data_IF_141200266417
#
_entry.id   IF_141200266417
#
_cell.length_a   1.000
_cell.length_b   1.000
_cell.length_c   1.000
_cell.angle_alpha   90.00
_cell.angle_beta   90.00
_cell.angle_gamma   90.00
#
_symmetry.space_group_name_H-M   'P 1'
#
loop_
_entity.id
_entity.type
_entity.pdbx_description
1 polymer ?
#
# COMPACT_ATOMS: atom_id res chain seq x y z
N UNK A 1 -0.68 21.73 0.95
CA UNK A 1 0.05 20.54 1.13
C UNK A 1 0.26 19.73 2.10
N UNK A 2 -0.50 18.71 2.64
CA UNK A 2 -0.17 17.98 4.07
C UNK A 2 1.09 17.29 3.55
N UNK A 3 2.22 17.32 4.65
CA UNK A 3 3.53 16.84 4.80
C UNK A 3 3.26 15.54 5.76
N UNK A 4 4.35 14.78 5.61
CA UNK A 4 3.87 13.54 6.78
C UNK A 4 4.89 13.80 7.68
N UNK A 5 4.69 13.32 8.80
CA UNK A 5 5.20 13.81 10.32
C UNK A 5 6.86 13.25 10.20
N UNK A 6 7.83 14.13 10.58
CA UNK A 6 9.22 14.08 11.34
C UNK A 6 9.95 13.69 10.40
N UNK A 7 11.38 13.59 10.54
CA UNK A 7 12.28 12.96 9.80
C UNK A 7 11.81 11.33 9.67
N UNK A 8 12.28 10.34 9.02
CA UNK A 8 12.27 8.76 8.82
C UNK A 8 11.45 8.42 10.09
N UNK A 9 9.63 8.89 9.68
CA UNK A 9 9.06 8.34 10.41
C UNK A 9 8.60 6.79 10.26
N UNK A 10 8.39 5.55 10.68
CA UNK A 10 8.19 4.31 10.45
C UNK A 10 6.59 4.07 10.23
N UNK A 11 6.53 3.25 9.53
CA UNK A 11 5.06 2.73 9.38
C UNK A 11 5.14 1.12 8.66
N UNK A 12 4.09 0.33 8.94
CA UNK A 12 3.96 -0.95 8.58
C UNK A 12 3.69 -1.23 6.60
N UNK A 13 3.56 -2.24 5.87
CA UNK A 13 3.22 -2.27 4.65
C UNK A 13 1.57 -2.40 5.16
N UNK A 14 1.17 -3.93 5.88
CA UNK A 14 -0.29 -3.65 6.03
C UNK A 14 -0.80 -5.29 6.82
N UNK A 15 -0.07 -6.37 6.12
CA UNK A 15 -0.50 -7.34 7.29
C UNK A 15 0.47 -7.53 8.14
N UNK A 16 -0.26 -8.60 9.15
CA UNK A 16 0.71 -8.66 10.31
C UNK A 16 -0.16 -10.35 10.36
N UNK A 17 0.71 -11.54 11.11
CA UNK A 17 0.06 -13.02 11.68
C UNK A 17 -1.07 -13.48 12.58
N UNK A 18 -1.00 -11.71 12.88
CA UNK A 18 -1.73 -12.11 14.85
C UNK A 18 -3.65 -13.12 13.99
N UNK A 19 -4.19 -13.39 14.95
CA UNK A 19 -5.39 -14.29 14.86
C UNK A 19 -6.47 -13.57 15.47
N UNK A 20 -6.00 -12.69 16.64
CA UNK A 20 -6.96 -11.59 17.14
C UNK A 20 -6.25 -10.21 17.28
N UNK A 21 -7.41 -9.02 16.51
CA UNK A 21 -7.26 -7.95 16.42
C UNK A 21 -6.76 -7.01 17.06
N UNK A 22 -7.23 -7.24 18.38
CA UNK A 22 -6.78 -6.79 19.64
C UNK A 22 -5.15 -6.41 19.91
N UNK A 23 -4.57 -7.60 19.97
CA UNK A 23 -2.62 -7.22 20.19
C UNK A 23 -2.20 -6.59 18.69
N UNK A 24 -2.39 -7.35 17.68
CA UNK A 24 -2.37 -6.70 16.55
C UNK A 24 -2.40 -5.13 16.02
N UNK A 25 -3.51 -4.75 17.05
CA UNK A 25 -3.75 -2.97 16.88
C UNK A 25 -3.19 -2.36 17.69
N UNK A 26 -2.73 -2.88 18.97
CA UNK A 26 -1.87 -2.64 20.04
C UNK A 26 -0.49 -2.23 19.37
N UNK A 27 0.04 -3.55 18.97
CA UNK A 27 1.65 -3.27 18.41
C UNK A 27 1.84 -2.65 17.75
N UNK A 28 0.76 -1.91 16.61
CA UNK A 28 0.94 -0.94 15.37
C UNK A 28 0.86 0.09 16.36
N UNK A 29 -0.13 0.30 17.20
CA UNK A 29 -0.27 1.57 17.41
C UNK A 29 0.79 2.04 18.30
N UNK A 30 1.67 1.48 19.57
CA UNK A 30 2.49 1.66 20.17
C UNK A 30 3.89 1.71 19.39
N UNK A 31 4.51 0.95 18.57
CA UNK A 31 5.60 0.62 17.37
C UNK A 31 5.80 2.00 16.45
N UNK A 32 3.96 2.83 16.08
CA UNK A 32 4.29 3.71 15.04
C UNK A 32 3.25 4.81 15.60
N UNK A 33 3.30 5.41 16.55
CA UNK A 33 2.36 6.23 16.83
C UNK A 33 2.46 7.75 15.98
N UNK A 34 3.16 7.65 14.92
CA UNK A 34 2.94 8.96 14.18
C UNK A 34 2.55 8.24 12.85
N UNK A 35 2.50 7.41 12.46
CA UNK A 35 1.72 7.10 11.04
C UNK A 35 1.55 5.45 11.47
N UNK A 36 0.55 5.05 12.33
CA UNK A 36 -0.17 3.67 12.09
C UNK A 36 -1.18 3.20 11.37
N UNK A 37 -0.34 2.70 11.17
CA UNK A 37 -1.91 1.22 9.73
C UNK A 37 -2.97 0.27 10.59
N UNK A 38 -4.13 0.05 9.57
CA UNK A 38 -4.58 -1.07 10.41
C UNK A 38 -4.10 -2.25 9.90
N UNK A 39 -3.95 -3.28 10.96
CA UNK A 39 -3.57 -4.33 10.16
C UNK A 39 -4.22 -5.36 9.74
N UNK A 40 -3.86 -5.65 8.39
CA UNK A 40 -4.64 -6.74 8.26
C UNK A 40 -4.49 -8.27 8.26
N UNK A 41 -4.85 -9.45 8.80
CA UNK A 41 -5.01 -10.20 9.12
C UNK A 41 -4.98 -11.90 8.53
N UNK A 42 -4.53 -11.91 7.26
CA UNK A 42 -4.85 -12.91 6.16
C UNK A 42 -4.90 -14.19 6.67
N UNK A 43 -4.69 -14.19 8.19
CA UNK A 43 -4.28 -15.73 8.68
C UNK A 43 -5.79 -16.04 9.62
N UNK A 44 -6.65 -14.80 10.04
CA UNK A 44 -7.75 -15.33 10.51
C UNK A 44 -8.80 -15.62 10.17
N UNK A 45 -9.15 -15.62 8.68
CA UNK A 45 -10.04 -16.41 7.60
C UNK A 45 -9.39 -15.95 6.20
N UNK A 46 -10.00 -16.61 5.36
CA UNK A 46 -10.15 -16.77 3.78
C UNK A 46 -10.33 -14.84 3.50
N UNK A 47 -11.52 -14.54 4.21
CA UNK A 47 -11.98 -13.61 3.67
C UNK A 47 -11.20 -12.11 3.83
N UNK A 48 -10.03 -11.93 4.71
CA UNK A 48 -9.12 -11.07 5.08
C UNK A 48 -8.12 -11.41 4.37
N UNK A 49 -7.83 -12.31 3.11
CA UNK A 49 -6.72 -12.15 1.97
C UNK A 49 -7.13 -11.11 1.51
N UNK A 50 -6.01 -10.76 0.72
CA UNK A 50 -5.84 -9.59 0.09
C UNK A 50 -7.01 -9.13 -1.35
N UNK A 51 -7.48 -9.97 -2.17
CA UNK A 51 -8.71 -10.16 -2.87
C UNK A 51 -10.14 -10.44 -2.23
N UNK A 52 -10.30 -11.34 -1.74
CA UNK A 52 -12.13 -11.31 -0.64
C UNK A 52 -12.39 -10.41 0.53
N UNK A 53 -10.90 -9.31 0.51
CA UNK A 53 -11.15 -8.03 1.52
C UNK A 53 -11.97 -7.34 0.91
N UNK A 54 -11.68 -6.98 -0.11
CA UNK A 54 -12.39 -5.95 -0.57
C UNK A 54 -13.41 -6.28 -1.49
N UNK A 55 -13.67 -7.30 -1.62
CA UNK A 55 -15.12 -7.91 -2.70
C UNK A 55 -16.62 -8.19 -2.29
N UNK A 56 -16.52 -7.67 -1.02
CA UNK A 56 -17.99 -7.58 0.00
C UNK A 56 -19.27 -7.51 -1.19
N UNK A 57 -18.78 -5.87 -1.58
CA UNK A 57 -20.25 -5.87 -2.78
C UNK A 57 -20.23 -5.75 -4.31
N UNK A 58 -18.68 -6.44 -4.55
CA UNK A 58 -18.18 -6.01 -5.95
C UNK A 58 -19.26 -6.92 -6.96
N UNK A 59 -19.84 -5.84 -8.22
CA UNK A 59 -21.02 -6.49 -8.81
C UNK A 59 -20.41 -7.66 -9.74
N UNK A 60 -21.02 -8.62 -9.81
CA UNK A 60 -20.74 -9.57 -10.33
C UNK A 60 -19.69 -11.03 -9.61
N UNK A 61 -19.07 -10.41 -8.28
CA UNK A 61 -18.10 -11.26 -7.74
C UNK A 61 -18.76 -12.73 -6.83
N UNK A 62 -18.05 -13.37 -7.16
CA UNK A 62 -18.45 -14.76 -5.98
C UNK A 62 -17.00 -15.59 -5.44
N UNK A 63 -17.84 -16.66 -4.53
CA UNK A 63 -16.20 -17.06 -4.10
C UNK A 63 -16.70 -18.62 -3.84
N UNK A 64 -15.97 -19.16 -4.64
CA UNK A 64 -16.11 -20.38 -4.26
C UNK A 64 -14.83 -21.82 -4.07
N UNK A 65 -14.98 -22.35 -3.15
CA UNK A 65 -13.70 -23.02 -3.32
C UNK A 65 -12.41 -22.20 -2.40
N UNK A 66 -12.64 -21.04 -1.64
CA UNK A 66 -11.77 -20.33 -1.16
C UNK A 66 -11.11 -19.11 -2.53
N UNK A 67 -11.93 -19.31 -3.36
CA UNK A 67 -11.22 -18.82 -4.86
C UNK A 67 -12.19 -17.38 -4.99
N UNK A 68 -11.90 -15.55 -5.22
CA UNK A 68 -12.66 -15.08 -5.72
C UNK A 68 -12.81 -15.34 -7.56
N UNK A 69 -13.76 -15.08 -8.06
CA UNK A 69 -14.08 -15.06 -9.29
C UNK A 69 -14.90 -13.96 -9.96
N UNK A 70 -15.17 -13.52 -10.95
CA UNK A 70 -16.07 -11.92 -11.62
C UNK A 70 -16.90 -12.49 -12.21
N UNK A 71 -18.03 -12.23 -12.53
CA UNK A 71 -18.21 -12.31 -13.78
C UNK A 71 -18.29 -10.93 -14.78
N UNK A 72 -17.89 -11.49 -16.69
CA UNK A 72 -17.58 -10.33 -17.07
C UNK A 72 -18.41 -10.50 -18.61
N UNK A 73 -18.42 -9.54 -19.26
CA UNK A 73 -18.76 -9.34 -20.92
C UNK A 73 -20.64 -9.04 -20.28
N UNK A 74 -22.22 -9.75 -21.03
CA UNK A 74 -23.27 -9.40 -20.92
C UNK A 74 -23.68 -9.86 -19.43
N UNK A 75 -22.73 -11.08 -18.58
CA UNK A 75 -22.94 -11.77 -17.60
C UNK A 75 -23.31 -10.78 -16.30
N UNK A 76 -22.10 -9.46 -16.81
CA UNK A 76 -21.82 -8.77 -15.76
C UNK A 76 -23.14 -7.40 -16.24
N UNK A 77 -23.56 -7.23 -16.99
CA UNK A 77 -23.78 -5.73 -17.41
C UNK A 77 -25.49 -5.40 -16.68
N UNK A 78 -26.04 -6.72 -16.45
CA UNK A 78 -27.14 -6.08 -15.17
C UNK A 78 -26.87 -5.96 -13.31
N UNK A 79 -26.10 -6.08 -13.65
CA UNK A 79 -25.33 -5.82 -11.82
C UNK A 79 -24.62 -4.63 -12.01
N UNK A 80 -23.87 -4.51 -13.17
CA UNK A 80 -23.33 -3.16 -13.33
C UNK A 80 -24.09 -2.15 -13.44
N UNK A 81 -25.17 -2.17 -14.08
CA UNK A 81 -26.27 -0.91 -14.51
C UNK A 81 -26.56 -0.49 -12.89
N UNK A 82 -27.04 -1.78 -11.61
CA UNK A 82 -27.00 -1.48 -10.74
C UNK A 82 -25.87 -0.52 -9.63
N UNK A 83 -24.64 -1.25 -10.15
CA UNK A 83 -23.37 -0.64 -9.58
C UNK A 83 -23.76 0.98 -9.68
N UNK A 84 -24.08 1.30 -11.42
CA UNK A 84 -23.39 2.46 -11.74
C UNK A 84 -24.60 3.99 -11.23
N UNK A 85 -25.88 3.23 -10.80
CA UNK A 85 -26.57 4.03 -9.73
C UNK A 85 -26.08 4.27 -9.12
N UNK A 86 -25.81 3.30 -8.03
CA UNK A 86 -25.09 3.26 -6.74
C UNK A 86 -23.96 4.90 -6.89
N UNK A 87 -23.03 3.99 -7.88
CA UNK A 87 -21.73 4.91 -7.83
C UNK A 87 -21.98 6.32 -7.88
N UNK A 88 -23.10 6.77 -9.08
CA UNK A 88 -23.15 8.07 -9.26
C UNK A 88 -24.09 9.03 -8.24
N UNK A 89 -24.77 7.82 -7.07
CA UNK A 89 -25.76 8.33 -6.05
C UNK A 89 -24.29 9.38 -4.77
N UNK A 90 -23.29 9.18 -5.07
CA UNK A 90 -22.02 9.01 -3.85
C UNK A 90 -21.99 9.06 -2.75
N UNK A 91 -23.41 8.01 -2.36
CA UNK A 91 -23.45 6.92 -0.75
C UNK A 91 -22.47 6.04 -0.72
N UNK A 92 -21.38 6.51 0.10
CA UNK A 92 -19.95 5.31 0.56
C UNK A 92 -20.58 4.16 1.34
N UNK A 93 -21.71 4.28 1.77
CA UNK A 93 -22.39 2.97 2.91
C UNK A 93 -22.23 1.96 2.17
N UNK A 94 -22.22 1.84 0.54
CA UNK A 94 -22.42 0.30 -0.06
C UNK A 94 -21.60 -0.10 -0.17
N UNK A 95 -20.15 0.36 0.21
CA UNK A 95 -18.87 0.15 -0.24
C UNK A 95 -18.12 0.04 0.83
N UNK A 96 -18.93 -0.17 2.15
CA UNK A 96 -18.41 -0.45 3.20
C UNK A 96 -17.47 -1.80 3.64
N UNK A 97 -16.29 -1.65 4.34
CA UNK A 97 -15.47 -3.03 4.07
C UNK A 97 -15.83 -3.69 5.31
N UNK A 98 -16.20 -4.74 5.75
CA UNK A 98 -17.08 -5.32 6.83
C UNK A 98 -16.10 -5.80 7.59
N UNK A 99 -16.28 -5.97 9.02
CA UNK A 99 -15.85 -6.12 10.36
C UNK A 99 -14.96 -7.90 10.13
N UNK A 100 -15.64 -8.44 9.55
CA UNK A 100 -15.21 -9.99 8.87
C UNK A 100 -14.59 -9.99 8.10
N UNK A 101 -14.18 -8.78 7.55
CA UNK A 101 -13.27 -9.10 6.10
C UNK A 101 -11.93 -8.03 6.59
N UNK A 102 -12.07 -7.22 7.53
CA UNK A 102 -11.28 -6.12 8.13
C UNK A 102 -10.89 -6.09 9.44
N UNK A 103 -11.10 -6.78 10.43
CA UNK A 103 -11.18 -6.95 12.11
C UNK A 103 -10.10 -5.85 12.26
N UNK A 104 -8.95 -5.75 11.93
CA UNK A 104 -8.12 -4.75 12.36
C UNK A 104 -8.24 -3.07 12.15
N UNK A 105 -9.24 -2.74 10.91
CA UNK A 105 -9.48 -1.86 10.19
C UNK A 105 -10.71 -2.01 11.55
N UNK A 106 -11.69 -2.29 11.95
CA UNK A 106 -12.38 -2.39 13.37
C UNK A 106 -11.94 -2.10 14.51
N UNK A 107 -10.73 -2.65 14.97
CA UNK A 107 -10.20 -2.86 15.90
C UNK A 107 -9.66 -1.40 15.90
N UNK A 108 -9.41 -0.73 14.75
CA UNK A 108 -8.33 0.47 14.48
C UNK A 108 -8.96 2.01 15.46
N UNK A 109 -9.94 1.62 14.41
CA UNK A 109 -11.39 2.37 14.22
C UNK A 109 -11.84 2.87 16.11
N UNK A 110 -11.84 1.96 16.36
CA UNK A 110 -12.54 1.51 18.06
C UNK A 110 -12.03 1.46 18.96
N UNK A 111 -10.22 1.48 18.76
CA UNK A 111 -9.41 1.45 20.00
C UNK A 111 -8.82 1.98 20.30
N UNK A 112 -8.18 2.90 18.73
CA UNK A 112 -7.56 4.14 18.73
C UNK A 112 -7.82 5.75 19.07
N UNK A 113 -7.22 5.93 20.44
CA UNK A 113 -7.62 7.42 21.03
C UNK A 113 -6.39 8.28 19.82
N UNK A 114 -6.85 9.10 18.86
CA UNK A 114 -6.51 9.82 17.83
C UNK A 114 -6.82 11.12 18.49
N UNK A 115 -6.28 12.50 18.05
CA UNK A 115 -5.67 12.03 16.67
C UNK A 115 -4.80 11.49 16.20
N UNK A 116 -3.56 11.00 15.71
CA UNK A 116 -2.79 10.75 15.26
C UNK A 116 -2.05 11.64 13.95
N UNK A 117 -0.69 11.86 14.06
CA UNK A 117 0.14 13.08 13.01
C UNK A 117 -0.45 12.73 11.81
N UNK A 118 -0.24 11.48 11.17
CA UNK A 118 -0.44 10.69 10.33
C UNK A 118 -1.59 9.42 10.58
N UNK A 119 -2.29 8.63 9.26
CA UNK A 119 -3.06 7.57 9.96
C UNK A 119 -2.86 7.06 8.34
N UNK A 120 -2.57 5.77 8.21
CA UNK A 120 -1.88 4.83 6.70
C UNK A 120 -3.57 3.71 6.81
N UNK A 121 -3.96 3.58 5.53
CA UNK A 121 -4.78 2.42 5.23
C UNK A 121 -4.01 1.77 3.86
N UNK A 122 -4.84 0.83 3.25
CA UNK A 122 -4.38 0.06 2.16
C UNK A 122 -5.52 -0.43 1.45
N UNK A 123 -5.57 -0.34 -0.23
CA UNK A 123 -6.38 -1.05 -0.83
C UNK A 123 -5.34 -1.58 -1.70
N UNK A 124 -5.99 -3.21 -2.18
CA UNK A 124 -5.39 -4.24 -3.44
C UNK A 124 -5.93 -3.07 -4.63
N UNK A 125 -4.81 -2.87 -5.05
CA UNK A 125 -4.95 -2.07 -6.48
C UNK A 125 -5.75 -2.78 -7.91
N UNK A 126 -5.97 -1.84 -8.93
CA UNK A 126 -7.20 -2.69 -10.21
C UNK A 126 -6.27 -3.31 -10.58
N UNK A 127 -5.17 -3.19 -11.11
CA UNK A 127 -4.21 -4.09 -11.91
C UNK A 127 -4.14 -5.21 -11.85
N UNK A 128 -3.33 -5.66 -10.41
CA UNK A 128 -3.34 -6.79 -9.17
C UNK A 128 -4.74 -7.36 -9.52
N UNK A 129 -5.88 -6.62 -8.94
CA UNK A 129 -7.22 -7.41 -8.58
C UNK A 129 -7.62 -7.75 -9.84
N UNK A 130 -7.67 -6.82 -11.16
CA UNK A 130 -8.12 -7.47 -12.47
C UNK A 130 -7.06 -8.67 -13.08
N UNK A 131 -5.98 -8.90 -13.19
CA UNK A 131 -5.14 -9.62 -13.86
C UNK A 131 -5.99 -10.77 -12.62
N UNK A 132 -5.70 -11.01 -11.49
CA UNK A 132 -5.63 -12.30 -10.87
C UNK A 132 -6.91 -12.67 -10.51
N UNK A 133 -8.21 -12.39 -10.40
CA UNK A 133 -9.04 -12.57 -10.61
C UNK A 133 -9.81 -12.75 -11.74
N UNK A 134 -10.50 -13.95 -11.81
CA UNK A 134 -11.04 -14.00 -13.42
C UNK A 134 -12.10 -14.84 -13.58
N UNK A 135 -13.39 -14.89 -14.85
CA UNK A 135 -14.25 -15.34 -15.22
C UNK A 135 -13.94 -16.79 -15.19
N UNK A 136 -15.36 -17.30 -15.11
CA UNK A 136 -15.67 -18.77 -15.59
C UNK A 136 -15.07 -19.59 -16.67
N UNK A 137 -14.36 -18.53 -17.46
CA UNK A 137 -13.69 -19.25 -18.69
C UNK A 137 -11.96 -18.96 -18.17
N UNK A 138 -12.13 -18.22 -16.74
CA UNK A 138 -10.46 -17.96 -16.65
C UNK A 138 -9.77 -17.00 -17.09
N UNK A 139 -10.58 -16.44 -17.89
CA UNK A 139 -9.82 -15.10 -18.19
C UNK A 139 -9.91 -14.14 -17.34
N UNK A 140 -8.58 -13.32 -17.39
CA UNK A 140 -8.44 -12.38 -15.79
C UNK A 140 -9.50 -10.91 -16.66
N UNK A 141 -10.28 -10.52 -15.20
CA UNK A 141 -11.16 -9.68 -15.60
C UNK A 141 -10.97 -8.39 -16.11
N UNK A 142 -9.33 -8.02 -15.83
CA UNK A 142 -8.96 -6.99 -16.31
C UNK A 142 -8.51 -6.65 -17.73
N UNK A 143 -8.52 -7.78 -18.75
CA UNK A 143 -8.89 -7.70 -19.67
C UNK A 143 -10.91 -7.63 -20.72
N UNK A 144 -11.70 -7.52 -19.68
CA UNK A 144 -12.95 -7.29 -20.15
C UNK A 144 -13.12 -5.63 -19.65
N UNK A 145 -13.62 -4.89 -20.57
CA UNK A 145 -13.32 -3.28 -21.12
C UNK A 145 -14.32 -3.51 -19.56
N UNK A 146 -15.59 -3.82 -19.28
CA UNK A 146 -16.87 -3.63 -18.58
C UNK A 146 -16.31 -3.63 -17.13
N UNK A 147 -16.25 -4.80 -17.21
CA UNK A 147 -15.11 -5.68 -16.03
C UNK A 147 -14.15 -4.68 -15.50
N UNK A 148 -13.15 -4.55 -15.68
CA UNK A 148 -12.32 -3.27 -15.57
C UNK A 148 -12.69 -2.40 -15.07
N UNK A 149 -13.62 -1.59 -15.83
CA UNK A 149 -14.37 0.00 -15.38
C UNK A 149 -15.17 -0.05 -14.37
N UNK A 150 -16.06 -1.82 -14.08
CA UNK A 150 -16.58 -1.41 -13.16
C UNK A 150 -15.64 -1.68 -11.53
N UNK A 151 -15.07 -2.88 -11.86
CA UNK A 151 -13.23 -2.56 -10.23
C UNK A 151 -13.06 -1.70 -10.38
N UNK A 152 -12.64 -0.89 -11.34
CA UNK A 152 -11.64 0.40 -10.83
C UNK A 152 -12.73 1.28 -10.19
N UNK A 153 -13.48 1.79 -10.46
CA UNK A 153 -14.85 2.41 -9.91
C UNK A 153 -15.19 2.11 -8.78
N UNK A 154 -15.90 0.46 -8.59
CA UNK A 154 -15.97 -0.25 -7.11
C UNK A 154 -14.61 -0.18 -5.95
N UNK A 155 -13.07 -0.17 -6.37
CA UNK A 155 -11.97 0.10 -5.51
C UNK A 155 -11.94 1.26 -5.30
N UNK A 156 -12.55 2.08 -6.22
CA UNK A 156 -12.01 4.01 -5.71
C UNK A 156 -12.91 4.49 -4.37
N UNK A 157 -14.37 3.51 -4.49
CA UNK A 157 -15.36 3.70 -4.03
C UNK A 157 -14.87 2.93 -2.11
N UNK A 158 -14.76 1.95 -2.87
CA UNK A 158 -14.18 1.55 -1.04
C UNK A 158 -12.54 2.12 -0.40
N UNK A 159 -12.06 2.87 -1.57
CA UNK A 159 -10.77 3.65 -1.20
C UNK A 159 -11.35 4.96 -0.58
N UNK A 160 -12.38 5.35 -1.54
CA UNK A 160 -13.19 6.90 -0.63
C UNK A 160 -13.64 6.56 1.07
N UNK A 161 -14.32 4.94 0.75
CA UNK A 161 -15.04 4.65 2.50
C UNK A 161 -13.84 4.87 3.38
N UNK A 162 -13.03 3.88 2.87
CA UNK A 162 -12.05 3.65 4.14
C UNK A 162 -10.89 5.35 4.07
N UNK A 163 -10.85 5.89 2.96
CA UNK A 163 -10.17 7.49 3.46
C UNK A 163 -11.19 7.84 4.33
N UNK A 164 -12.63 8.10 4.32
CA UNK A 164 -13.52 8.80 5.20
C UNK A 164 -13.77 7.59 6.52
N UNK A 165 -13.27 6.33 7.00
CA UNK A 165 -13.15 6.09 7.85
C UNK A 165 -11.81 6.89 8.98
N UNK A 166 -11.04 6.64 8.24
CA UNK A 166 -9.76 7.09 8.98
C UNK A 166 -9.44 8.41 9.24
N UNK A 167 -9.98 9.18 8.48
CA UNK A 167 -9.90 10.83 8.41
C UNK A 167 -10.95 10.96 10.31
N UNK A 168 -11.31 10.13 10.91
CA UNK A 168 -11.83 10.25 12.19
C UNK A 168 -10.29 10.23 13.16
N UNK A 169 -9.69 9.40 12.70
CA UNK A 169 -8.25 9.47 13.49
C UNK A 169 -6.97 10.30 13.29
N UNK A 170 -6.96 10.67 11.69
CA UNK A 170 -6.18 11.82 11.64
C UNK A 170 -6.65 12.90 10.44
N UNK A 171 -6.22 13.53 10.48
CA UNK A 171 -6.35 15.06 9.40
C UNK A 171 -5.57 14.22 7.94
N UNK A 172 -4.17 13.97 8.55
CA UNK A 172 -3.50 12.95 7.33
C UNK A 172 -3.46 12.10 6.99
N UNK A 173 -4.61 11.17 6.16
CA UNK A 173 -4.82 10.07 5.38
C UNK A 173 -4.08 10.07 4.45
N UNK A 174 -3.04 8.43 4.42
CA UNK A 174 -1.93 8.16 3.75
C UNK A 174 -2.91 6.65 3.29
N UNK A 175 -3.06 6.66 2.14
CA UNK A 175 -4.03 5.27 1.18
C UNK A 175 -2.76 5.10 0.30
N UNK A 176 -2.64 3.67 0.64
CA UNK A 176 -1.55 3.15 -0.62
C UNK A 176 -2.19 1.89 -0.82
N UNK A 177 -2.28 1.77 -2.54
CA UNK A 177 -2.42 0.90 -3.58
C UNK A 177 -1.93 -0.14 -3.42
N UNK A 178 -1.90 -1.14 -3.27
CA UNK A 178 -0.84 -2.50 -3.30
C UNK A 178 -1.00 -2.99 -4.75
N UNK A 179 -0.15 -3.02 -5.34
CA UNK A 179 0.16 -3.89 -6.65
C UNK A 179 1.17 -4.69 -7.11
N UNK A 180 1.22 -5.86 -6.15
CA UNK A 180 2.36 -6.59 -6.85
C UNK A 180 2.19 -7.16 -8.42
N UNK A 181 1.61 -6.95 -9.18
CA UNK A 181 1.16 -7.43 -10.03
C UNK A 181 2.20 -6.36 -11.01
N UNK A 182 2.34 -5.07 -11.18
CA UNK A 182 3.00 -4.27 -11.69
C UNK A 182 4.65 -5.02 -12.03
N UNK A 183 5.22 -5.96 -10.23
CA UNK A 183 6.09 -6.73 -10.99
C UNK A 183 5.98 -7.70 -12.33
N UNK A 184 5.12 -8.10 -12.93
CA UNK A 184 4.98 -8.56 -13.71
C UNK A 184 4.93 -7.35 -15.65
N UNK A 185 4.95 -6.79 -15.12
CA UNK A 185 4.64 -5.92 -16.54
C UNK A 185 5.82 -5.97 -17.83
N UNK A 186 5.56 -5.90 -18.66
CA UNK A 186 6.50 -6.23 -20.18
C UNK A 186 7.17 -7.67 -20.15
N UNK A 187 6.57 -8.65 -18.89
CA UNK A 187 6.74 -9.81 -19.31
C UNK A 187 5.59 -10.17 -20.15
N UNK A 188 5.90 -11.91 -20.66
CA UNK A 188 5.02 -12.49 -21.31
C UNK A 188 3.59 -12.79 -21.18
N UNK A 189 3.57 -12.61 -19.90
CA UNK A 189 2.69 -13.09 -19.17
C UNK A 189 1.74 -11.95 -18.90
N UNK A 190 1.87 -10.92 -18.52
CA UNK A 190 1.37 -9.37 -18.66
C UNK A 190 2.18 -8.21 -19.61
N UNK A 191 0.61 -8.43 -20.69
CA UNK A 191 0.75 -7.46 -22.21
C UNK A 191 -0.28 -6.35 -21.95
N UNK A 192 0.07 -5.54 -21.50
CA UNK A 192 -0.75 -4.05 -20.68
C UNK A 192 0.19 -2.93 -21.37
N UNK A 193 -0.53 -2.31 -22.02
CA UNK A 193 0.24 -0.85 -22.66
C UNK A 193 0.46 -0.24 -20.93
N UNK A 194 1.93 0.34 -20.61
CA UNK A 194 1.70 0.76 -19.37
C UNK A 194 1.06 1.81 -19.22
N UNK A 195 0.63 2.65 -20.60
CA UNK A 195 -0.29 4.18 -20.38
C UNK A 195 -1.86 3.69 -19.77
N UNK A 196 -1.84 2.55 -19.50
CA UNK A 196 -3.32 1.80 -19.47
C UNK A 196 -3.33 1.80 -17.99
N UNK A 197 -2.22 1.24 -17.83
CA UNK A 197 -2.07 0.93 -16.44
C UNK A 197 -2.27 2.27 -15.56
N UNK A 198 -1.60 3.58 -16.01
CA UNK A 198 -1.13 4.49 -15.33
C UNK A 198 -2.57 5.32 -15.34
N UNK A 199 -3.66 5.17 -16.21
CA UNK A 199 -4.83 5.45 -16.04
C UNK A 199 -5.91 5.09 -15.05
N UNK A 200 -5.79 3.99 -14.72
CA UNK A 200 -6.45 3.30 -13.80
C UNK A 200 -5.62 3.69 -12.85
N UNK A 201 -4.40 3.99 -12.54
CA UNK A 201 -4.24 4.32 -11.44
C UNK A 201 -4.14 5.69 -11.09
N UNK A 202 -4.60 6.55 -12.00
CA UNK A 202 -4.77 7.70 -11.77
C UNK A 202 -6.10 8.25 -11.34
N UNK A 203 -6.88 7.21 -11.96
CA UNK A 203 -8.49 7.46 -11.78
C UNK A 203 -8.70 7.22 -10.37
N UNK A 204 -8.02 6.58 -9.58
CA UNK A 204 -7.85 6.58 -8.27
C UNK A 204 -7.70 7.51 -7.69
N UNK A 205 -6.32 7.89 -8.10
CA UNK A 205 -5.99 9.08 -7.14
C UNK A 205 -6.64 10.31 -6.99
N UNK A 206 -7.19 10.84 -8.39
CA UNK A 206 -7.87 11.93 -8.63
C UNK A 206 -8.99 11.72 -8.23
N UNK A 207 -9.40 10.49 -7.98
CA UNK A 207 -10.92 10.40 -6.78
C UNK A 207 -10.40 10.00 -5.70
N UNK A 208 -9.68 10.61 -4.86
CA UNK A 208 -9.36 10.84 -3.21
C UNK A 208 -8.71 12.28 -2.81
N UNK A 209 -9.36 13.29 -2.97
CA UNK A 209 -8.59 14.77 -3.19
C UNK A 209 -8.35 14.88 -1.23
N UNK A 210 -7.58 15.27 -1.37
CA UNK A 210 -7.15 15.48 0.21
C UNK A 210 -6.08 14.78 0.98
N UNK A 211 -6.16 13.08 0.14
CA UNK A 211 -5.14 11.99 0.66
C UNK A 211 -4.36 11.93 0.25
N UNK A 212 -3.14 11.58 0.78
CA UNK A 212 -1.97 11.04 0.09
C UNK A 212 -1.79 10.07 -0.52
N UNK A 213 -1.75 9.93 -1.50
CA UNK A 213 -1.87 8.56 -2.73
C UNK A 213 -0.76 7.66 -2.60
N UNK A 214 -0.97 6.94 -2.59
CA UNK A 214 0.71 5.66 -2.83
C UNK A 214 0.49 4.67 -3.44
N UNK A 215 1.70 3.88 -4.07
CA UNK A 215 1.30 2.34 -4.39
C UNK A 215 2.49 1.81 -3.80
N UNK A 216 2.06 0.54 -3.35
CA UNK A 216 3.27 -0.20 -3.00
C UNK A 216 3.04 -1.43 -3.94
N UNK A 217 4.92 -1.63 -4.42
CA UNK A 217 5.12 -2.89 -5.02
C UNK A 217 6.32 -3.66 -4.67
N UNK A 218 5.85 -4.87 -4.08
CA UNK A 218 7.30 -5.29 -3.41
C UNK A 218 8.48 -6.07 -3.78
N UNK A 219 8.42 -5.84 -5.34
CA UNK A 219 9.22 -6.71 -6.15
C UNK A 219 9.87 -5.88 -7.20
N UNK A 220 10.81 -5.63 -8.28
CA UNK A 220 11.14 -4.48 -9.27
C UNK A 220 10.12 -4.70 -10.41
N UNK A 221 9.88 -3.44 -10.51
CA UNK A 221 9.15 -3.31 -11.92
C UNK A 221 9.82 -2.03 -12.63
N UNK A 222 8.68 -1.53 -13.88
CA UNK A 222 9.17 -0.21 -14.46
C UNK A 222 8.92 1.13 -13.40
N UNK A 223 9.97 1.31 -12.59
CA UNK A 223 9.97 2.54 -11.53
C UNK A 223 9.68 4.17 -12.43
N UNK A 224 9.98 4.18 -13.84
CA UNK A 224 9.80 5.55 -14.49
C UNK A 224 8.17 5.11 -14.62
N UNK A 225 7.72 3.86 -15.03
CA UNK A 225 6.25 3.97 -15.07
C UNK A 225 5.17 4.05 -13.74
N UNK A 226 6.19 3.59 -12.68
CA UNK A 226 5.18 4.19 -11.51
C UNK A 226 5.30 5.64 -10.63
N UNK A 227 6.36 6.28 -11.27
CA UNK A 227 6.96 7.64 -10.82
C UNK A 227 6.07 8.33 -11.82
N UNK A 228 5.59 8.28 -13.09
CA UNK A 228 4.84 9.30 -13.61
C UNK A 228 3.25 9.30 -13.36
N UNK A 229 2.91 8.35 -13.18
CA UNK A 229 1.38 8.21 -12.08
C UNK A 229 1.27 9.29 -11.08
N UNK A 230 0.26 10.08 -10.70
CA UNK A 230 -0.25 10.72 -9.82
C UNK A 230 -0.12 10.41 -8.38
N UNK A 231 0.59 9.15 -8.34
CA UNK A 231 1.53 8.91 -6.94
C UNK A 231 2.15 9.98 -6.37
N UNK A 232 1.91 10.03 -4.80
CA UNK A 232 2.68 10.62 -3.86
C UNK A 232 3.27 10.26 -2.65
N UNK A 233 3.33 9.10 -2.85
CA UNK A 233 3.93 7.74 -1.77
C UNK A 233 4.24 6.52 -2.70
N UNK A 234 5.19 6.37 -2.70
CA UNK A 234 6.30 5.00 -3.50
C UNK A 234 6.57 4.70 -2.38
N UNK A 235 6.09 2.92 -2.13
CA UNK A 235 6.41 2.04 -1.10
C UNK A 235 7.14 0.46 -1.70
N UNK A 236 8.34 0.65 -1.63
CA UNK A 236 9.09 -0.15 -2.50
C UNK A 236 10.06 -1.09 -1.51
N UNK A 237 10.49 -2.31 -1.94
CA UNK A 237 11.54 -3.17 -1.47
C UNK A 237 12.82 -2.43 -1.47
N UNK A 238 13.52 -1.58 -0.73
CA UNK A 238 14.73 -1.43 -1.05
C UNK A 238 15.81 -2.12 -0.04
N UNK A 239 15.42 -3.32 0.55
CA UNK A 239 16.54 -4.14 0.82
C UNK A 239 17.23 -4.93 -0.74
N UNK A 240 15.90 -5.47 -1.02
CA UNK A 240 16.31 -6.17 -2.30
C UNK A 240 16.65 -5.17 -3.75
N UNK A 241 15.51 -4.39 -4.27
CA UNK A 241 15.54 -3.37 -5.21
C UNK A 241 15.99 -1.85 -5.27
N UNK A 242 16.52 -1.36 -4.14
CA UNK A 242 16.81 -0.09 -4.11
C UNK A 242 17.78 0.05 -5.40
N UNK A 243 19.45 -0.29 -6.09
CA UNK A 243 19.60 0.05 -6.87
C UNK A 243 19.02 -0.01 -8.47
N UNK A 244 17.84 -0.41 -8.27
CA UNK A 244 17.32 -0.63 -9.58
C UNK A 244 16.48 0.43 -9.84
N UNK A 245 15.99 1.17 -8.46
CA UNK A 245 15.18 2.72 -8.72
C UNK A 245 16.05 3.64 -8.56
N UNK A 246 17.74 3.44 -8.47
CA UNK A 246 18.52 4.39 -9.17
C UNK A 246 19.07 4.67 -10.49
N UNK A 247 18.25 3.78 -11.44
CA UNK A 247 18.14 3.72 -12.71
C UNK A 247 17.55 4.63 -13.13
N UNK A 248 16.32 5.68 -12.40
CA UNK A 248 15.09 6.31 -13.15
C UNK A 248 15.59 7.48 -11.77
N UNK A 249 16.91 7.84 -11.65
CA UNK A 249 17.17 8.97 -10.88
C UNK A 249 16.32 10.18 -11.23
N UNK A 250 16.40 10.35 -12.32
CA UNK A 250 15.55 11.52 -12.76
C UNK A 250 14.52 11.74 -12.65
N UNK A 251 13.41 10.59 -12.60
CA UNK A 251 11.87 10.51 -12.12
C UNK A 251 12.02 10.26 -10.73
N UNK A 252 12.91 10.22 -10.10
CA UNK A 252 12.68 9.97 -8.46
C UNK A 252 12.82 11.74 -7.96
N UNK A 253 13.53 12.68 -9.07
CA UNK A 253 13.60 13.45 -8.92
C UNK A 253 12.18 14.82 -9.00
N UNK A 254 12.17 14.51 -10.06
CA UNK A 254 10.80 14.68 -10.05
C UNK A 254 9.65 14.72 -9.47
N UNK A 255 10.09 13.04 -9.06
CA UNK A 255 8.92 13.00 -7.75
C UNK A 255 9.16 13.55 -6.71
N UNK A 256 10.15 13.76 -6.28
CA UNK A 256 10.57 14.81 -4.69
C UNK A 256 10.38 16.49 -5.41
N UNK A 257 10.42 16.67 -6.66
CA UNK A 257 9.79 18.04 -6.44
C UNK A 257 8.56 18.53 -6.49
N UNK A 258 7.73 17.25 -6.88
CA UNK A 258 6.41 17.66 -7.00
C UNK A 258 6.12 17.08 -5.31
N UNK A 259 6.84 17.08 -4.60
CA UNK A 259 5.95 16.61 -2.61
C UNK A 259 5.96 15.18 -2.91
N UNK A 260 6.82 14.31 -4.01
CA UNK A 260 6.73 13.04 -3.35
C UNK A 260 7.32 12.54 -2.09
N UNK A 261 6.96 11.29 -1.57
CA UNK A 261 7.08 10.20 -0.17
C UNK A 261 8.14 9.30 -0.82
N UNK A 262 9.31 8.83 -0.27
CA UNK A 262 9.89 7.02 -0.65
C UNK A 262 9.59 6.88 0.51
N UNK A 263 8.73 5.75 0.78
CA UNK A 263 8.73 4.34 1.52
C UNK A 263 10.04 3.47 1.44
N UNK A 264 11.27 3.59 2.17
CA UNK A 264 12.25 2.54 2.20
C UNK A 264 11.57 1.38 2.91
N UNK A 265 11.33 0.51 2.11
CA UNK A 265 11.46 -1.01 2.99
C UNK A 265 12.77 -1.64 2.79
N UNK A 266 13.15 -0.72 3.97
CA UNK A 266 15.04 -1.64 4.18
C UNK A 266 14.81 -2.68 5.41
N UNK A 267 14.01 -3.00 6.04
CA UNK A 267 13.94 -4.24 6.55
C UNK A 267 12.99 -5.14 5.90
N UNK A 268 13.87 -6.27 6.13
CA UNK A 268 13.58 -7.79 5.06
C UNK A 268 12.37 -8.38 5.54
N UNK A 269 11.95 -8.76 4.65
CA UNK A 269 10.42 -10.11 5.06
C UNK A 269 11.00 -11.52 5.06
N UNK A 270 12.50 -11.90 4.67
CA UNK A 270 12.87 -13.15 5.00
C UNK A 270 13.17 -13.92 6.26
N UNK A 271 12.62 -14.30 6.65
CA UNK A 271 13.03 -15.30 7.90
C UNK A 271 14.60 -14.95 8.54
N UNK A 272 15.05 -15.16 7.69
CA UNK A 272 16.61 -15.78 8.20
C UNK A 272 17.57 -14.41 7.49
N UNK A 273 16.76 -13.30 6.93
CA UNK A 273 17.38 -12.19 6.89
C UNK A 273 17.21 -11.12 7.84
N UNK A 274 15.92 -11.60 8.50
CA UNK A 274 15.66 -10.83 9.76
C UNK A 274 16.39 -11.04 10.76
N UNK A 275 16.53 -12.14 10.87
CA UNK A 275 17.53 -13.21 12.30
C UNK A 275 18.36 -12.25 12.22
N UNK A 276 19.10 -11.65 11.19
CA UNK A 276 20.88 -11.42 10.87
C UNK A 276 20.97 -9.76 11.16
N UNK A 277 20.09 -8.93 10.76
CA UNK A 277 19.71 -7.59 10.65
C UNK A 277 19.58 -7.14 12.41
N UNK A 278 20.34 -6.01 12.32
CA UNK A 278 20.18 -5.41 13.54
C UNK A 278 19.92 -3.76 12.98
N UNK A 279 19.58 -2.71 13.72
CA UNK A 279 19.04 -0.98 13.49
C UNK A 279 20.50 -1.11 12.85
N UNK A 280 21.61 -1.32 13.60
CA UNK A 280 22.92 0.03 12.82
C UNK A 280 23.13 -1.21 11.70
N UNK A 281 22.91 -2.01 11.37
CA UNK A 281 23.60 -2.48 9.88
C UNK A 281 22.60 -1.94 8.74
N UNK A 282 20.98 -2.06 9.22
CA UNK A 282 20.22 -1.57 8.29
C UNK A 282 20.30 -0.10 7.92
N UNK A 283 20.46 0.65 9.02
CA UNK A 283 20.97 2.51 9.08
C UNK A 283 22.23 2.64 8.05
N UNK A 284 23.37 1.45 7.94
CA UNK A 284 24.60 1.87 6.87
C UNK A 284 24.06 1.43 5.85
N UNK A 285 23.40 0.08 5.89
CA UNK A 285 22.59 0.19 4.06
C UNK A 285 21.43 1.53 3.82
N UNK A 286 20.37 1.92 4.43
CA UNK A 286 20.49 3.21 4.55
C UNK A 286 20.97 4.35 3.57
N UNK A 287 22.10 4.51 4.97
CA UNK A 287 22.88 5.56 4.73
C UNK A 287 23.67 5.09 2.88
N UNK A 288 24.01 4.07 2.50
CA UNK A 288 24.28 3.11 1.25
C UNK A 288 23.14 3.84 0.37
N UNK A 289 22.06 3.76 0.20
CA UNK A 289 21.35 4.23 -0.20
C UNK A 289 20.65 5.68 -0.37
N UNK A 290 20.91 6.37 0.34
CA UNK A 290 20.99 7.67 0.41
C UNK A 290 22.39 8.66 -0.16
N UNK A 291 23.63 7.22 -0.22
CA UNK A 291 24.54 8.06 -1.01
C UNK A 291 24.31 7.85 -1.84
N UNK A 292 23.85 7.03 -2.69
CA UNK A 292 23.77 6.56 -4.09
C UNK A 292 22.84 7.62 -4.50
N UNK A 293 21.70 8.04 -4.63
CA UNK A 293 20.69 8.74 -4.37
C UNK A 293 21.34 10.21 -4.51
N UNK A 294 22.23 10.24 -4.18
CA UNK A 294 22.83 12.00 -3.70
C UNK A 294 23.89 11.67 -4.71
N UNK A 295 24.67 10.86 -5.33
CA UNK A 295 25.39 10.69 -6.39
C UNK A 295 24.83 10.59 -7.81
N UNK A 296 23.25 10.74 -7.62
CA UNK A 296 22.61 10.89 -8.89
C UNK A 296 21.89 12.23 -9.16
N UNK A 297 22.80 12.97 -8.21
CA UNK A 297 22.17 14.88 -7.90
C UNK A 297 20.97 15.45 -7.40
N UNK A 298 20.21 14.19 -6.66
CA UNK A 298 19.42 14.01 -5.73
C UNK A 298 19.66 14.71 -4.45
N UNK A 299 19.10 16.11 -3.91
CA UNK A 299 19.61 16.57 -2.82
C UNK A 299 19.21 15.63 -1.33
N UNK A 300 20.02 15.27 -0.76
CA UNK A 300 20.33 14.76 0.47
C UNK A 300 19.16 14.96 1.19
N UNK A 301 18.67 16.41 1.31
CA UNK A 301 17.33 16.73 2.37
C UNK A 301 16.38 16.52 1.58
N UNK A 302 16.38 16.73 0.61
CA UNK A 302 15.10 16.72 0.01
C UNK A 302 14.38 14.81 0.32
N UNK A 303 15.55 13.65 0.32
CA UNK A 303 15.66 12.48 -0.01
C UNK A 303 15.06 12.28 1.74
N UNK A 304 16.09 12.97 2.88
CA UNK A 304 15.84 12.60 4.22
C UNK A 304 14.55 13.15 4.58
N UNK A 305 14.09 14.70 3.94
CA UNK A 305 12.94 14.91 4.37
C UNK A 305 11.52 14.45 3.70
N UNK A 306 11.70 13.30 2.88
CA UNK A 306 10.48 12.78 2.20
C UNK A 306 10.85 10.96 2.60
N UNK A 307 11.55 10.61 3.62
CA UNK A 307 12.19 9.08 3.66
C UNK A 307 10.89 8.49 4.95
N UNK A 308 10.48 7.77 4.33
CA UNK A 308 9.61 7.13 6.06
C UNK A 308 10.52 5.54 5.28
N UNK A 309 10.09 4.67 6.56
CA UNK A 309 11.01 3.50 7.03
C UNK A 309 10.00 2.31 7.17
N UNK A 310 9.54 1.34 7.10
CA UNK A 310 8.73 0.31 6.44
C UNK A 310 9.61 -0.97 6.37
N UNK A 311 8.75 -2.52 6.57
CA UNK A 311 9.74 -3.27 6.08
C UNK A 311 9.20 -3.18 4.34
N UNK A 312 9.86 -4.77 4.13
CA UNK A 312 9.70 -4.59 2.23
C UNK A 312 9.03 -5.02 2.00
N UNK A 313 7.67 -6.09 3.12
CA UNK A 313 6.32 -6.26 2.10
C UNK A 313 6.03 -6.41 3.41
N UNK A 314 4.50 -7.15 3.25
CA UNK A 314 3.62 -7.56 4.51
C UNK A 314 4.28 -8.58 5.08
N UNK A 315 3.51 -8.63 6.66
CA UNK A 315 4.40 -9.60 7.44
C UNK A 315 3.48 -10.59 7.93
N UNK A 316 2.04 -10.73 7.28
CA UNK A 316 0.87 -12.01 7.00
C UNK A 316 1.69 -13.17 7.19
N UNK A 317 2.62 -13.67 6.52
CA UNK A 317 2.79 -15.11 6.39
C UNK A 317 3.95 -15.43 7.16
N UNK A 318 4.32 -14.51 8.22
CA UNK A 318 5.90 -15.25 9.31
C UNK A 318 5.41 -15.33 10.41
N UNK A 319 5.72 -16.30 11.02
CA UNK A 319 5.42 -15.92 12.58
C UNK A 319 5.64 -14.93 12.91
N UNK A 320 4.80 -15.05 14.07
CA UNK A 320 4.50 -13.70 14.79
C UNK A 320 5.55 -13.10 15.54
N UNK A 321 6.55 -14.03 15.92
CA UNK A 321 7.71 -13.91 17.04
C UNK A 321 8.75 -12.53 15.74
N UNK A 322 8.51 -13.47 14.64
CA UNK A 322 9.11 -13.00 13.47
C UNK A 322 8.76 -11.38 12.95
N UNK A 323 7.50 -11.62 13.03
CA UNK A 323 6.60 -10.73 12.58
C UNK A 323 7.19 -8.71 13.28
N UNK A 324 6.94 -9.82 14.58
CA UNK A 324 7.47 -8.50 15.82
C UNK A 324 8.34 -8.07 16.16
N UNK A 325 9.61 -9.00 15.46
CA UNK A 325 11.02 -8.53 15.27
C UNK A 325 11.32 -7.71 14.65
N UNK A 326 10.61 -7.81 12.89
CA UNK A 326 10.41 -6.63 11.63
C UNK A 326 10.01 -5.62 12.01
N UNK A 327 8.85 -5.63 13.01
CA UNK A 327 8.24 -4.19 13.17
C UNK A 327 9.36 -3.65 14.67
N UNK A 328 9.93 -3.99 15.34
CA UNK A 328 11.15 -3.66 16.21
C UNK A 328 12.58 -2.99 15.23
N UNK A 329 13.10 -4.01 14.49
CA UNK A 329 13.79 -3.44 13.61
C UNK A 329 13.55 -1.87 12.62
N UNK A 330 12.46 -1.74 12.31
CA UNK A 330 11.45 -0.17 11.66
C UNK A 330 11.87 0.77 12.72
N UNK A 331 11.52 0.38 14.12
CA UNK A 331 11.32 1.24 15.28
C UNK A 331 13.07 1.54 15.39
N UNK A 332 13.57 0.93 15.83
CA UNK A 332 15.30 0.68 16.20
C UNK A 332 16.07 1.59 15.37
N UNK A 333 15.67 1.42 13.69
CA UNK A 333 16.04 1.66 12.24
C UNK A 333 15.65 3.42 12.52
N UNK A 334 14.49 4.04 12.39
CA UNK A 334 13.88 4.97 12.49
C UNK A 334 14.39 5.70 13.94
N UNK A 335 14.44 5.44 14.61
CA UNK A 335 14.95 5.66 16.09
C UNK A 335 16.68 6.30 15.70
N UNK A 336 17.17 5.83 15.32
CA UNK A 336 18.88 5.99 14.84
C UNK A 336 19.06 6.98 13.86
N UNK A 337 18.24 6.93 12.98
CA UNK A 337 18.74 7.40 11.58
C UNK A 337 18.13 9.06 12.23
N UNK A 338 16.99 9.29 13.43
CA UNK A 338 16.65 10.27 13.49
C UNK A 338 17.70 11.02 14.41
N UNK A 339 18.32 10.16 15.11
CA UNK A 339 19.11 10.35 16.16
C UNK A 339 21.00 10.94 15.31
N UNK A 340 21.07 10.60 14.08
CA UNK A 340 22.08 10.99 13.35
C UNK A 340 21.64 12.30 12.71
N UNK A 341 20.23 12.51 11.67
CA UNK A 341 20.00 13.79 11.26
C UNK A 341 19.38 14.70 12.02
N UNK A 342 18.57 14.36 12.99
CA UNK A 342 17.82 15.63 14.30
C UNK A 342 19.30 16.17 14.77
N UNK A 343 20.34 16.03 14.63
CA UNK A 343 21.47 16.36 15.42
C UNK A 343 22.35 18.03 14.36
N UNK A 344 21.57 17.67 12.91
CA UNK A 344 22.49 18.15 11.82
C UNK A 344 21.71 19.92 11.77
N UNK A 345 20.21 19.62 12.02
CA UNK A 345 19.27 21.42 11.92
C UNK A 345 20.01 22.11 12.66
N UNK A 346 20.52 22.96 11.32
CA UNK A 346 20.94 24.52 12.70
C UNK A 346 20.36 24.79 13.55
#
# INVERSE_FOLDING_TARGET
>A
MRRLPGLFPCTGVGSLPHLDPGPAVREVVSRFPEIPYWPQLPRRTPLEHMYPQYAATLPGAWISGGKLSMRSGEELLPEAEVFYELFLSGDLSPFAIPPERAAGLAGLLSAAAGPFPAVKGQVTGPVSFGLMVCDREKKPVFYDPVGRDVLVKYLLRVAQWQAAQLTRLSETVVLVIDEPYLASMGSAIVSLPGEEVIAVLDEIFEGLPGTVCGIHCCANTDWGLVLSSKTRYLSFDAYEYADSLLLYAEDVAAFFARGGVLAFGVVPTAAEAIARETAETLADRMETILDKLSARGIPRDDIVGSAVITPACGLGTLPEGTAERALRLCEGLSSLLRARYGRRSP
#
